data_IF_169100797292
#
_entry.id   IF_169100797292
#
_cell.length_a   1.000
_cell.length_b   1.000
_cell.length_c   1.000
_cell.angle_alpha   90.00
_cell.angle_beta   90.00
_cell.angle_gamma   90.00
#
_symmetry.space_group_name_H-M   'P 1'
#
loop_
_entity.id
_entity.type
_entity.pdbx_description
1 polymer ?
#
# COMPACT_ATOMS: atom_id res chain seq x y z
N UNK A 1 -45.01 -9.46 -10.93
CA UNK A 1 -44.26 -8.20 -9.59
C UNK A 1 -43.50 -7.19 -10.36
N UNK A 2 -44.32 -5.60 -10.17
CA UNK A 2 -43.29 -4.52 -10.65
C UNK A 2 -42.23 -4.21 -9.82
N UNK A 3 -40.79 -4.12 -11.11
CA UNK A 3 -39.63 -4.61 -10.86
C UNK A 3 -39.31 -2.92 -9.95
N UNK A 4 -38.26 -3.05 -8.87
CA UNK A 4 -38.08 -1.97 -8.17
C UNK A 4 -36.80 -0.88 -8.98
N UNK A 5 -37.33 0.32 -8.72
CA UNK A 5 -36.90 1.60 -9.45
C UNK A 5 -35.52 1.46 -9.74
N UNK A 6 -35.07 1.33 -8.18
CA UNK A 6 -33.58 1.24 -8.11
C UNK A 6 -32.91 0.34 -8.41
N UNK A 7 -34.00 -0.57 -9.63
CA UNK A 7 -32.83 -1.88 -10.25
C UNK A 7 -32.68 -1.47 -11.57
N UNK A 8 -33.61 -0.26 -12.22
CA UNK A 8 -33.93 -0.04 -13.62
C UNK A 8 -33.58 -0.19 -14.57
N UNK A 9 -32.30 1.15 -14.05
CA UNK A 9 -31.34 1.42 -14.76
C UNK A 9 -30.15 0.61 -14.96
N UNK A 10 -30.03 -0.80 -14.48
CA UNK A 10 -28.61 -1.55 -13.79
C UNK A 10 -28.62 -2.47 -15.58
N UNK A 11 -27.52 -3.08 -15.57
CA UNK A 11 -27.74 -4.21 -16.70
C UNK A 11 -27.43 -5.43 -16.16
N UNK A 12 -27.91 -6.99 -16.66
CA UNK A 12 -27.76 -7.48 -15.99
C UNK A 12 -27.14 -8.20 -14.84
N UNK A 13 -25.46 -8.10 -15.58
CA UNK A 13 -24.52 -8.29 -14.28
C UNK A 13 -24.41 -7.82 -12.96
N UNK A 14 -25.02 -6.21 -13.33
CA UNK A 14 -24.76 -4.93 -12.28
C UNK A 14 -26.11 -5.34 -11.51
N UNK A 15 -27.37 -5.85 -11.29
CA UNK A 15 -28.41 -6.32 -11.04
C UNK A 15 -27.99 -7.82 -10.03
N UNK A 16 -27.32 -8.75 -11.28
CA UNK A 16 -26.88 -10.02 -10.34
C UNK A 16 -25.62 -9.80 -9.33
N UNK A 17 -25.13 -9.16 -9.10
CA UNK A 17 -23.69 -8.08 -7.99
C UNK A 17 -25.07 -7.27 -7.10
N UNK A 18 -25.93 -6.46 -7.22
CA UNK A 18 -26.87 -5.68 -6.64
C UNK A 18 -27.59 -6.97 -5.96
N UNK A 19 -28.25 -7.59 -6.09
CA UNK A 19 -29.24 -8.51 -5.51
C UNK A 19 -28.58 -10.01 -5.07
N UNK A 20 -27.12 -10.14 -4.77
CA UNK A 20 -26.20 -11.33 -4.39
C UNK A 20 -26.62 -11.57 -3.25
N UNK A 21 -27.10 -12.99 -2.79
CA UNK A 21 -27.25 -12.95 -0.83
C UNK A 21 -26.09 -13.91 -0.65
N UNK A 22 -25.24 -13.48 -0.96
CA UNK A 22 -24.10 -14.43 -0.64
C UNK A 22 -22.75 -13.20 -0.54
N UNK A 23 -21.72 -13.38 0.41
CA UNK A 23 -20.54 -12.28 0.14
C UNK A 23 -20.17 -12.55 -1.21
N UNK A 24 -19.53 -11.53 -1.63
CA UNK A 24 -19.14 -11.78 -3.61
C UNK A 24 -17.90 -10.56 -3.53
N UNK A 25 -17.19 -10.75 -4.74
CA UNK A 25 -16.12 -9.64 -5.15
C UNK A 25 -16.68 -9.42 -6.57
N UNK A 26 -16.76 -7.91 -6.95
CA UNK A 26 -16.97 -7.53 -8.08
C UNK A 26 -16.10 -7.07 -8.89
N UNK A 27 -15.83 -7.63 -10.06
CA UNK A 27 -14.44 -6.58 -10.83
C UNK A 27 -15.03 -5.76 -11.80
N UNK A 28 -14.89 -4.07 -11.41
CA UNK A 28 -15.39 -3.18 -12.68
C UNK A 28 -14.54 -2.08 -13.08
N UNK A 29 -14.35 -2.03 -14.24
CA UNK A 29 -13.72 -0.85 -14.57
C UNK A 29 -14.02 0.59 -14.78
N UNK A 30 -13.36 1.30 -14.92
CA UNK A 30 -13.52 2.91 -14.26
C UNK A 30 -14.75 3.22 -15.40
N UNK A 31 -15.96 4.05 -14.87
CA UNK A 31 -17.31 4.20 -15.71
C UNK A 31 -18.47 2.54 -15.10
N UNK A 32 -18.33 1.95 -14.96
CA UNK A 32 -18.42 0.56 -14.96
C UNK A 32 -19.94 1.16 -13.87
N UNK A 33 -20.42 1.76 -13.69
CA UNK A 33 -21.72 1.74 -12.98
C UNK A 33 -21.32 1.66 -11.30
N UNK A 34 -20.41 1.06 -10.65
CA UNK A 34 -20.02 0.95 -9.55
C UNK A 34 -20.64 1.44 -8.24
N UNK A 35 -20.93 2.58 -8.20
CA UNK A 35 -21.44 3.34 -7.12
C UNK A 35 -23.12 3.09 -7.16
N UNK A 36 -23.27 3.30 -9.20
CA UNK A 36 -24.67 2.61 -8.80
C UNK A 36 -24.95 1.58 -8.16
N UNK A 37 -24.36 0.08 -8.61
CA UNK A 37 -24.59 -1.30 -8.03
C UNK A 37 -24.58 -0.92 -6.54
N UNK A 38 -23.87 -0.26 -5.71
CA UNK A 38 -23.50 -0.39 -4.29
C UNK A 38 -24.89 0.26 -3.67
N UNK A 39 -25.57 0.96 -4.55
CA UNK A 39 -26.42 1.87 -4.22
C UNK A 39 -27.89 0.90 -4.19
N UNK A 40 -28.03 0.63 -5.24
CA UNK A 40 -28.81 -0.90 -5.63
C UNK A 40 -28.58 -1.19 -4.71
N UNK A 41 -27.52 -2.16 -4.00
CA UNK A 41 -27.25 -2.96 -3.24
C UNK A 41 -27.89 -2.85 -2.26
N UNK A 42 -27.50 -1.53 -1.03
CA UNK A 42 -28.22 -0.88 -0.08
C UNK A 42 -29.39 -1.43 -0.40
N UNK A 43 -30.19 -0.62 -1.20
CA UNK A 43 -31.32 -0.52 -1.32
C UNK A 43 -32.31 -1.63 -1.54
N UNK A 44 -31.67 -2.81 -1.46
CA UNK A 44 -32.25 -4.01 -1.60
C UNK A 44 -32.12 -5.08 -0.35
N UNK A 45 -30.85 -4.59 0.26
CA UNK A 45 -30.66 -5.58 1.59
C UNK A 45 -31.74 -4.44 2.55
N UNK A 46 -32.21 -3.26 2.46
CA UNK A 46 -32.69 -2.20 3.01
C UNK A 46 -34.44 -2.62 3.00
N UNK A 47 -34.93 -2.63 1.42
CA UNK A 47 -36.66 -2.54 1.11
C UNK A 47 -37.02 -3.68 0.77
N UNK A 48 -36.51 -4.91 0.14
CA UNK A 48 -36.49 -6.09 -0.29
C UNK A 48 -36.19 -7.20 0.94
N UNK A 49 -34.89 -6.98 1.50
CA UNK A 49 -34.42 -7.85 2.37
C UNK A 49 -35.12 -7.65 3.49
N UNK A 50 -35.68 -6.21 3.90
CA UNK A 50 -35.95 -5.85 5.44
C UNK A 50 -35.09 -5.63 6.46
N UNK A 51 -33.84 -5.48 6.30
CA UNK A 51 -33.09 -5.08 7.12
C UNK A 51 -32.60 -3.58 7.60
N UNK A 52 -32.71 -3.72 8.60
CA UNK A 52 -33.03 -2.22 9.54
C UNK A 52 -31.62 -1.24 8.86
N UNK A 53 -31.68 -0.37 8.43
CA UNK A 53 -30.71 0.40 7.91
C UNK A 53 -29.25 0.77 9.04
N UNK A 54 -29.62 0.16 9.94
CA UNK A 54 -28.60 0.06 11.08
C UNK A 54 -27.78 -0.93 11.24
N UNK A 55 -28.19 -2.02 10.73
CA UNK A 55 -27.19 -3.18 10.19
C UNK A 55 -26.82 -3.01 8.82
N UNK A 56 -27.00 -2.44 8.49
CA UNK A 56 -25.96 -1.84 7.38
C UNK A 56 -24.80 -1.09 7.43
N UNK A 57 -23.80 -2.08 6.85
CA UNK A 57 -22.43 -0.68 7.23
C UNK A 57 -21.89 -0.56 5.23
N UNK A 58 -22.38 0.73 4.86
CA UNK A 58 -21.30 1.07 3.57
C UNK A 58 -20.59 1.78 3.49
N UNK A 59 -19.06 1.28 3.71
CA UNK A 59 -17.95 2.15 3.31
C UNK A 59 -17.27 2.17 2.02
N UNK A 60 -16.35 3.66 1.97
CA UNK A 60 -15.62 3.72 0.77
C UNK A 60 -14.35 4.51 1.30
N UNK A 61 -13.80 5.19 0.00
CA UNK A 61 -12.24 5.47 0.28
C UNK A 61 -12.53 6.96 0.50
N UNK A 62 -13.35 7.51 -0.02
CA UNK A 62 -13.45 9.10 0.24
C UNK A 62 -14.77 9.43 1.11
N UNK A 63 -14.87 11.13 1.42
CA UNK A 63 -16.00 12.03 1.74
C UNK A 63 -16.74 12.20 0.73
N UNK A 64 -16.37 11.99 -0.51
CA UNK A 64 -17.05 12.56 -1.85
C UNK A 64 -17.71 11.20 -2.10
N UNK A 65 -17.20 10.21 -2.03
CA UNK A 65 -17.99 9.05 -2.63
C UNK A 65 -19.37 8.85 -1.64
N UNK A 66 -18.85 8.91 -0.36
CA UNK A 66 -19.45 8.43 0.57
C UNK A 66 -21.08 9.62 0.91
N UNK A 67 -20.63 10.61 0.50
CA UNK A 67 -21.81 11.99 0.60
C UNK A 67 -22.74 11.90 -0.96
N UNK A 68 -22.62 11.24 -2.10
CA UNK A 68 -22.78 10.93 -2.82
C UNK A 68 -23.70 9.56 -2.97
N UNK A 69 -23.07 8.76 -2.04
CA UNK A 69 -23.92 7.47 -2.30
C UNK A 69 -24.82 7.50 -1.35
N UNK A 70 -24.56 8.51 -0.43
CA UNK A 70 -25.99 8.76 0.99
C UNK A 70 -26.94 10.07 0.66
N UNK A 71 -26.68 10.68 -0.20
CA UNK A 71 -27.95 11.47 -1.40
C UNK A 71 -28.50 10.38 -1.96
N UNK A 72 -27.75 9.47 -2.59
CA UNK A 72 -28.58 8.62 -3.94
C UNK A 72 -29.32 7.35 -2.99
N UNK A 73 -29.19 7.36 -1.99
CA UNK A 73 -30.16 6.41 -1.15
C UNK A 73 -31.13 6.63 -0.50
N UNK A 74 -30.54 7.91 -0.10
CA UNK A 74 -31.83 9.15 0.90
C UNK A 74 -32.94 9.42 -0.47
N UNK A 75 -32.63 9.57 -1.25
CA UNK A 75 -33.57 10.25 -2.58
C UNK A 75 -34.29 9.22 -3.17
N UNK A 76 -33.82 7.79 -3.02
CA UNK A 76 -34.31 6.67 -3.94
C UNK A 76 -35.61 5.87 -2.48
N UNK A 77 -34.78 5.99 -1.25
CA UNK A 77 -35.83 5.71 -0.04
C UNK A 77 -36.58 6.31 -0.16
N UNK A 78 -36.37 7.50 -0.51
CA UNK A 78 -37.74 9.05 -0.22
C UNK A 78 -38.67 8.61 -1.49
N UNK A 79 -38.55 7.78 -2.47
CA UNK A 79 -39.60 7.85 -3.76
C UNK A 79 -40.35 6.41 -3.38
N UNK A 80 -39.78 5.88 -2.05
CA UNK A 80 -40.48 4.65 -1.42
C UNK A 80 -41.80 4.72 -0.68
N UNK A 81 -43.10 4.14 -0.97
CA UNK A 81 -44.52 5.19 -0.30
C UNK A 81 -44.58 3.80 0.92
N UNK A 82 -43.98 2.59 1.10
CA UNK A 82 -44.52 2.01 2.05
C UNK A 82 -43.96 2.02 3.40
N UNK A 83 -44.99 1.56 4.21
CA UNK A 83 -45.35 2.37 5.73
C UNK A 83 -43.32 1.68 6.69
N UNK A 84 -42.53 0.90 5.98
CA UNK A 84 -41.43 0.34 6.31
C UNK A 84 -40.75 1.17 6.14
N UNK A 85 -40.57 1.63 4.41
CA UNK A 85 -39.38 2.94 3.88
C UNK A 85 -39.57 4.14 4.58
N UNK A 86 -40.81 4.70 5.32
CA UNK A 86 -41.09 5.87 5.69
C UNK A 86 -40.67 5.43 7.25
N UNK A 87 -40.53 4.63 7.71
CA UNK A 87 -39.73 3.87 9.23
C UNK A 87 -38.42 4.38 9.27
N UNK A 88 -37.82 3.86 8.06
CA UNK A 88 -36.37 3.99 7.40
C UNK A 88 -35.58 5.21 7.52
N UNK A 89 -36.88 5.60 6.12
CA UNK A 89 -36.68 7.02 6.47
C UNK A 89 -36.20 8.12 7.42
N UNK A 90 -36.80 8.04 9.00
CA UNK A 90 -36.71 8.28 9.85
C UNK A 90 -35.48 8.49 10.09
N UNK A 91 -34.96 6.57 10.40
CA UNK A 91 -34.07 6.80 10.55
C UNK A 91 -32.81 6.90 10.14
N UNK A 92 -32.88 7.66 8.75
CA UNK A 92 -31.63 7.68 7.59
C UNK A 92 -30.43 8.24 8.47
N UNK A 93 -30.84 9.53 9.24
CA UNK A 93 -29.67 10.04 9.82
C UNK A 93 -28.44 9.11 10.28
N UNK A 94 -28.85 8.50 11.15
CA UNK A 94 -28.02 7.33 11.43
C UNK A 94 -27.83 5.97 10.87
N UNK A 95 -28.01 6.28 9.27
CA UNK A 95 -27.23 5.27 8.32
C UNK A 95 -25.99 5.14 8.40
N UNK A 96 -25.25 3.80 8.60
CA UNK A 96 -24.01 3.92 8.74
C UNK A 96 -23.04 4.08 6.76
N UNK A 97 -23.01 5.18 6.33
CA UNK A 97 -22.23 4.90 5.24
C UNK A 97 -20.93 6.16 5.27
N UNK A 98 -19.79 5.57 5.17
CA UNK A 98 -18.85 6.30 5.92
C UNK A 98 -17.98 5.85 4.92
N UNK A 99 -16.84 6.51 5.35
CA UNK A 99 -15.09 6.29 5.24
C UNK A 99 -14.32 5.37 6.14
N UNK A 100 -13.67 4.29 5.30
CA UNK A 100 -12.88 3.76 6.31
C UNK A 100 -12.25 4.74 7.57
N UNK A 101 -11.66 5.69 7.41
CA UNK A 101 -11.40 6.50 8.43
C UNK A 101 -12.39 6.83 9.32
N UNK A 102 -13.44 7.02 9.01
CA UNK A 102 -14.94 7.34 10.12
C UNK A 102 -14.84 5.99 10.42
N UNK A 103 -15.44 5.13 10.12
CA UNK A 103 -15.63 3.76 10.72
C UNK A 103 -14.36 3.48 12.02
N UNK A 104 -13.32 3.45 11.12
CA UNK A 104 -12.10 3.49 12.59
C UNK A 104 -12.21 3.96 13.57
N UNK A 105 -12.05 5.25 13.12
CA UNK A 105 -12.38 6.23 14.45
C UNK A 105 -13.53 6.28 15.42
N UNK A 106 -15.15 5.92 14.89
CA UNK A 106 -16.24 5.79 15.66
C UNK A 106 -15.77 4.33 16.30
N UNK A 107 -15.01 3.11 16.03
CA UNK A 107 -14.83 2.06 16.59
C UNK A 107 -14.20 2.67 17.88
N UNK A 108 -13.06 3.32 17.59
CA UNK A 108 -12.37 3.73 18.66
C UNK A 108 -12.71 4.86 19.53
N UNK A 109 -13.03 5.49 19.33
CA UNK A 109 -14.81 6.24 20.34
C UNK A 109 -15.50 5.24 21.33
N UNK A 110 -15.94 4.06 20.48
CA UNK A 110 -16.67 3.32 21.45
C UNK A 110 -16.07 2.47 22.35
N UNK A 111 -14.79 2.44 21.56
CA UNK A 111 -13.62 1.33 22.86
C UNK A 111 -12.48 2.12 23.74
N UNK A 112 -13.17 3.62 23.42
CA UNK A 112 -12.02 4.62 24.23
C UNK A 112 -11.84 4.79 25.82
N UNK A 113 -12.93 4.33 26.49
CA UNK A 113 -13.22 4.23 28.45
C UNK A 113 -12.21 2.93 28.44
N UNK A 114 -12.04 1.88 27.82
CA UNK A 114 -11.38 0.40 28.06
C UNK A 114 -9.76 0.92 28.19
N UNK A 115 -9.91 1.39 27.30
CA UNK A 115 -8.62 1.97 27.22
C UNK A 115 -7.58 3.60 27.64
N UNK A 116 -8.53 4.02 28.88
CA UNK A 116 -8.64 5.56 29.63
C UNK A 116 -8.52 6.49 28.66
N UNK A 117 -9.10 6.50 27.67
CA UNK A 117 -8.74 7.61 26.63
C UNK A 117 -10.46 8.47 26.62
N UNK A 118 -10.77 9.64 26.59
CA UNK A 118 -11.98 10.15 26.45
C UNK A 118 -12.08 9.90 24.72
N UNK A 119 -13.64 10.33 24.54
CA UNK A 119 -13.85 10.30 23.25
C UNK A 119 -14.13 11.09 22.37
N UNK A 120 -13.83 12.51 23.29
CA UNK A 120 -13.87 13.52 22.13
C UNK A 120 -11.74 13.44 21.74
N UNK A 121 -11.50 12.55 21.76
CA UNK A 121 -9.73 12.43 20.83
C UNK A 121 -9.81 12.74 19.69
N UNK A 122 -8.93 13.51 19.18
CA UNK A 122 -8.15 14.01 18.27
C UNK A 122 -7.19 13.37 17.87
N UNK A 123 -6.93 13.03 16.50
CA UNK A 123 -6.10 12.67 15.85
C UNK A 123 -4.81 13.82 15.36
N UNK A 124 -3.97 14.29 15.90
CA UNK A 124 -3.11 15.21 15.72
C UNK A 124 -1.79 14.37 15.26
N UNK A 125 -1.64 14.68 13.82
CA UNK A 125 -0.40 14.12 13.38
C UNK A 125 0.61 15.16 12.86
N UNK A 126 0.57 16.59 13.54
CA UNK A 126 1.93 17.46 13.61
C UNK A 126 2.29 16.90 14.96
N UNK A 127 1.93 16.38 16.10
CA UNK A 127 2.09 16.26 17.66
C UNK A 127 2.65 14.81 17.25
N UNK A 128 2.13 14.31 16.75
CA UNK A 128 2.73 12.64 16.21
C UNK A 128 4.10 12.54 16.10
N UNK A 129 4.31 13.26 14.98
CA UNK A 129 5.35 13.72 14.32
C UNK A 129 6.44 14.46 15.10
N UNK A 130 6.20 15.16 15.53
CA UNK A 130 7.25 15.84 16.80
C UNK A 130 7.71 14.83 17.95
N UNK A 131 6.85 14.29 18.61
CA UNK A 131 7.21 12.97 19.48
C UNK A 131 7.70 12.36 19.01
N UNK A 132 7.69 11.67 18.15
CA UNK A 132 8.51 10.33 17.28
C UNK A 132 9.99 11.42 16.68
N UNK A 133 10.51 12.45 16.60
CA UNK A 133 11.28 13.59 16.02
C UNK A 133 12.04 13.30 17.78
N UNK A 134 11.46 13.74 18.55
CA UNK A 134 11.79 13.95 20.01
C UNK A 134 12.41 12.87 20.30
N UNK A 135 11.82 11.84 20.08
CA UNK A 135 11.98 10.44 20.93
C UNK A 135 13.36 9.63 20.26
N UNK A 136 13.46 10.11 18.84
CA UNK A 136 14.75 9.75 17.77
C UNK A 136 16.01 10.64 18.37
N UNK A 137 15.69 11.80 18.72
CA UNK A 137 16.76 12.58 19.16
C UNK A 137 17.30 11.99 20.28
N UNK A 138 16.21 12.01 21.81
CA UNK A 138 16.51 11.29 22.74
C UNK A 138 17.01 10.11 22.27
N UNK A 139 16.64 9.22 21.32
CA UNK A 139 17.59 7.74 21.45
C UNK A 139 19.00 7.81 20.90
N UNK A 140 19.15 8.66 19.33
CA UNK A 140 20.39 8.66 19.15
C UNK A 140 21.35 9.26 19.96
N UNK A 141 21.15 10.56 20.59
CA UNK A 141 21.70 11.06 21.08
C UNK A 141 23.02 10.60 22.26
N UNK A 142 22.70 9.83 23.19
CA UNK A 142 23.75 9.22 24.14
C UNK A 142 24.22 7.90 23.18
N UNK A 143 23.82 7.40 22.18
CA UNK A 143 24.10 6.64 21.54
C UNK A 143 24.67 6.16 19.70
N UNK A 144 25.59 7.11 19.85
CA UNK A 144 25.85 8.16 18.75
C UNK A 144 27.61 6.72 18.26
N UNK A 145 28.09 6.08 19.96
CA UNK A 145 28.90 5.24 19.53
C UNK A 145 28.40 3.65 19.39
N UNK A 146 27.40 3.06 19.67
CA UNK A 146 26.61 2.16 19.65
C UNK A 146 27.08 1.45 17.71
N UNK A 147 27.84 0.26 17.66
CA UNK A 147 27.50 -0.40 16.74
C UNK A 147 26.56 -0.25 15.90
N UNK A 148 26.68 -0.30 14.05
CA UNK A 148 26.08 0.50 13.37
C UNK A 148 25.37 1.24 13.71
N UNK A 149 25.38 2.31 14.39
CA UNK A 149 24.74 3.82 14.61
C UNK A 149 25.96 4.63 14.07
N UNK A 150 27.15 4.07 14.77
CA UNK A 150 28.36 4.61 14.01
C UNK A 150 28.74 5.00 13.07
N UNK A 151 28.55 3.49 12.52
CA UNK A 151 28.19 3.24 10.62
C UNK A 151 27.31 4.57 9.57
N UNK A 152 26.17 4.24 10.49
CA UNK A 152 25.02 4.89 9.56
C UNK A 152 25.59 6.60 9.77
N UNK A 153 25.81 6.94 10.80
CA UNK A 153 26.24 8.48 11.00
C UNK A 153 27.64 8.57 10.56
N UNK A 154 28.77 7.59 10.10
CA UNK A 154 29.20 8.03 9.21
C UNK A 154 28.81 8.31 7.58
N UNK A 155 27.96 7.83 6.73
CA UNK A 155 27.00 7.94 5.93
C UNK A 155 25.91 8.97 6.23
N UNK A 156 25.47 9.34 7.01
CA UNK A 156 24.71 10.14 6.91
C UNK A 156 24.33 11.35 8.08
N UNK A 157 23.75 12.49 8.24
CA UNK A 157 24.02 13.76 9.16
C UNK A 157 22.87 12.97 10.24
N UNK A 158 23.56 13.63 11.53
CA UNK A 158 22.49 12.61 12.57
C UNK A 158 20.93 13.85 12.41
N UNK A 159 20.69 15.13 12.03
CA UNK A 159 19.33 15.04 12.00
C UNK A 159 18.58 14.07 10.82
N UNK A 160 19.59 13.63 9.70
CA UNK A 160 18.82 12.90 8.87
C UNK A 160 18.08 11.43 9.50
N UNK A 161 19.70 10.86 9.82
CA UNK A 161 19.00 9.40 11.29
C UNK A 161 18.24 9.54 11.89
N UNK A 162 18.34 11.10 12.52
CA UNK A 162 16.80 11.23 13.62
C UNK A 162 15.29 11.43 13.35
N UNK A 163 15.57 12.14 11.83
CA UNK A 163 13.97 12.59 11.41
C UNK A 163 13.67 11.62 10.68
N UNK A 164 14.20 11.20 9.67
CA UNK A 164 14.27 10.56 8.25
C UNK A 164 14.33 9.18 8.35
N UNK A 165 14.82 8.46 9.55
CA UNK A 165 14.81 6.95 9.52
C UNK A 165 14.42 6.63 10.97
N UNK A 166 14.75 7.49 12.51
CA UNK A 166 13.79 7.30 13.32
C UNK A 166 13.30 7.24 13.57
N UNK A 167 12.43 8.66 13.42
CA UNK A 167 10.91 9.04 13.39
C UNK A 167 10.19 8.93 12.87
N UNK A 168 10.43 8.05 11.00
CA UNK A 168 9.38 7.46 10.50
C UNK A 168 9.70 6.37 10.92
N UNK A 169 10.28 5.64 11.23
CA UNK A 169 9.97 4.35 12.02
C UNK A 169 8.92 4.44 12.92
N UNK A 170 9.46 5.06 14.34
CA UNK A 170 8.74 5.40 15.63
C UNK A 170 6.75 5.67 14.89
N UNK A 171 6.89 6.35 13.92
CA UNK A 171 5.40 6.80 13.30
C UNK A 171 4.29 5.58 12.69
N UNK A 172 5.60 4.76 11.64
CA UNK A 172 4.78 4.09 10.43
C UNK A 172 4.55 2.77 11.33
N UNK A 173 5.45 2.16 12.08
CA UNK A 173 6.06 1.09 12.51
C UNK A 173 5.95 0.72 13.31
N UNK A 174 5.61 1.62 14.69
CA UNK A 174 5.53 1.19 16.43
C UNK A 174 4.07 1.79 16.67
N UNK A 175 3.30 0.56 17.14
CA UNK A 175 1.54 0.73 18.10
C UNK A 175 2.19 0.87 19.65
N UNK A 176 1.08 1.43 20.04
CA UNK A 176 1.09 1.77 21.43
C UNK A 176 0.75 0.53 22.02
N UNK A 177 0.26 -0.37 21.85
CA UNK A 177 -0.16 -1.56 22.30
C UNK A 177 0.88 -2.04 22.92
N UNK A 178 2.19 -2.12 22.53
CA UNK A 178 3.86 -2.05 22.93
C UNK A 178 3.67 -2.17 24.36
N UNK A 179 2.84 -1.85 25.67
CA UNK A 179 3.47 -1.91 26.92
C UNK A 179 3.38 -3.02 27.41
N UNK A 180 2.68 -4.54 27.02
CA UNK A 180 2.68 -5.54 27.68
C UNK A 180 3.67 -6.87 27.06
N UNK A 181 4.16 -6.52 26.08
CA UNK A 181 5.39 -7.02 24.63
C UNK A 181 6.78 -6.51 24.92
N UNK A 182 7.61 -7.24 24.81
CA UNK A 182 8.88 -6.04 24.41
C UNK A 182 9.02 -5.72 23.48
N UNK A 183 9.33 -4.11 23.05
CA UNK A 183 9.47 -3.08 22.53
C UNK A 183 10.03 -3.49 21.13
N UNK A 184 10.52 -4.79 20.83
CA UNK A 184 11.21 -5.22 19.55
C UNK A 184 11.37 -6.72 19.70
N UNK A 185 10.21 -7.36 19.70
CA UNK A 185 10.11 -8.65 18.79
C UNK A 185 8.96 -8.09 17.47
N UNK A 186 10.63 -8.52 16.36
CA UNK A 186 9.94 -8.17 15.22
C UNK A 186 8.98 -9.69 15.45
N UNK A 187 7.26 -9.61 15.04
CA UNK A 187 6.48 -10.61 14.34
C UNK A 187 7.97 -10.83 13.15
N UNK A 188 8.42 -11.95 13.16
CA UNK A 188 9.44 -12.61 11.94
C UNK A 188 8.34 -12.71 10.40
N UNK A 189 7.23 -12.70 10.66
CA UNK A 189 6.26 -12.62 9.94
C UNK A 189 6.12 -11.54 9.21
N UNK A 190 6.07 -10.49 9.80
CA UNK A 190 5.91 -8.69 9.93
C UNK A 190 6.94 -8.46 8.75
N UNK A 191 8.51 -8.90 9.36
CA UNK A 191 9.97 -8.39 8.89
C UNK A 191 10.25 -9.25 7.71
N UNK A 192 9.64 -10.18 7.44
CA UNK A 192 9.87 -11.43 6.25
C UNK A 192 8.62 -11.29 5.35
N UNK A 193 7.66 -10.26 5.61
CA UNK A 193 6.59 -9.67 4.55
C UNK A 193 7.09 -8.90 3.70
N UNK A 194 7.87 -7.64 4.56
CA UNK A 194 8.55 -6.18 4.13
C UNK A 194 9.23 -6.57 3.41
N UNK A 195 10.42 -7.73 3.75
CA UNK A 195 11.66 -8.01 2.85
C UNK A 195 10.96 -8.31 1.34
N UNK A 196 10.16 -9.56 1.71
CA UNK A 196 9.33 -9.84 0.58
C UNK A 196 8.73 -9.04 -0.45
N UNK A 197 8.08 -8.12 0.40
CA UNK A 197 7.73 -7.15 -0.54
C UNK A 197 8.34 -6.10 -1.79
N UNK A 198 9.88 -6.10 -0.59
CA UNK A 198 10.90 -4.82 -0.66
C UNK A 198 11.73 -5.79 -2.17
N UNK A 199 11.70 -6.78 -2.14
CA UNK A 199 12.34 -8.08 -3.22
C UNK A 199 11.63 -7.86 -4.92
N UNK A 200 9.89 -8.10 -4.48
CA UNK A 200 9.28 -7.84 -5.42
C UNK A 200 8.85 -6.82 -5.97
N UNK A 201 9.39 -5.59 -5.62
CA UNK A 201 9.36 -4.52 -5.89
C UNK A 201 10.84 -3.92 -6.56
N UNK A 202 11.88 -4.82 -6.16
CA UNK A 202 13.11 -4.38 -6.71
C UNK A 202 13.33 -5.30 -8.14
N UNK A 203 12.61 -6.68 -7.71
CA UNK A 203 12.47 -7.54 -8.79
C UNK A 203 12.25 -6.89 -10.17
N UNK A 204 10.79 -6.35 -9.76
CA UNK A 204 9.81 -5.85 -11.12
C UNK A 204 10.96 -4.47 -11.58
N UNK A 205 11.22 -3.68 -10.91
CA UNK A 205 12.13 -2.35 -11.32
C UNK A 205 13.49 -3.01 -12.01
N UNK A 206 13.88 -4.24 -11.47
CA UNK A 206 15.24 -4.75 -12.65
C UNK A 206 14.73 -5.17 -13.73
N UNK A 207 13.38 -5.73 -13.99
CA UNK A 207 12.93 -6.34 -14.83
C UNK A 207 12.28 -5.14 -15.89
N UNK A 208 11.77 -4.16 -15.34
CA UNK A 208 11.64 -2.75 -16.33
C UNK A 208 12.49 -2.50 -16.90
N UNK A 209 13.93 -2.06 -16.07
CA UNK A 209 14.94 -1.36 -17.05
C UNK A 209 15.78 -2.81 -17.61
N UNK A 210 15.63 -4.07 -17.61
CA UNK A 210 15.76 -5.01 -18.43
C UNK A 210 15.26 -4.94 -19.73
N UNK A 211 14.46 -4.76 -19.58
CA UNK A 211 13.17 -4.46 -21.14
C UNK A 211 13.29 -2.83 -21.52
N UNK A 212 13.75 -2.22 -21.09
CA UNK A 212 14.41 -0.65 -21.62
C UNK A 212 15.77 -1.01 -22.06
N UNK A 213 16.64 -1.29 -21.41
CA UNK A 213 18.09 -2.02 -21.85
C UNK A 213 18.17 -3.03 -23.31
N UNK A 214 17.32 -3.92 -22.93
CA UNK A 214 17.13 -4.83 -24.56
C UNK A 214 16.09 -4.16 -25.50
N UNK A 215 15.47 -2.99 -25.52
CA UNK A 215 14.69 -2.12 -26.30
C UNK A 215 16.02 -1.25 -26.99
N UNK A 216 16.69 -0.24 -25.89
CA UNK A 216 17.50 0.14 -27.22
C UNK A 216 18.69 -0.39 -27.79
N UNK A 217 18.95 -1.81 -27.08
CA UNK A 217 19.92 -2.04 -28.09
C UNK A 217 19.44 -3.16 -29.22
N UNK A 218 18.28 -3.43 -29.68
CA UNK A 218 18.32 -3.30 -30.85
C UNK A 218 18.09 -2.36 -31.64
N UNK A 219 18.32 -1.66 -31.42
CA UNK A 219 18.97 -0.59 -32.45
C UNK A 219 20.40 -0.36 -32.88
N UNK A 220 21.30 -1.21 -32.23
CA UNK A 220 22.65 -0.88 -31.67
C UNK A 220 23.75 -1.91 -33.15
N UNK A 221 24.04 -1.93 -33.99
CA UNK A 221 24.67 -3.13 -35.01
C UNK A 221 25.83 -3.69 -34.20
N UNK A 222 26.61 -2.84 -34.13
CA UNK A 222 28.08 -3.31 -32.59
C UNK A 222 27.90 -1.96 -31.27
N UNK A 223 27.52 -2.43 -30.34
CA UNK A 223 27.22 -1.57 -28.79
C UNK A 223 28.49 -2.15 -28.05
N UNK A 224 29.33 -1.21 -27.28
CA UNK A 224 30.53 -1.10 -26.76
C UNK A 224 30.49 -2.75 -25.86
N UNK A 225 31.56 -2.77 -25.14
CA UNK A 225 31.97 -3.95 -24.59
C UNK A 225 31.03 -3.48 -22.92
N UNK A 226 30.69 -2.83 -22.79
CA UNK A 226 30.02 -2.63 -20.95
C UNK A 226 28.39 -2.06 -21.54
N UNK A 227 27.94 -1.59 -22.79
CA UNK A 227 26.79 -1.89 -23.34
C UNK A 227 26.30 -3.48 -23.52
N UNK A 228 27.21 -4.11 -24.36
CA UNK A 228 26.97 -5.53 -24.20
C UNK A 228 26.56 -6.14 -22.74
N UNK A 229 27.30 -6.11 -22.49
CA UNK A 229 26.81 -6.41 -21.18
C UNK A 229 26.46 -6.48 -19.91
N UNK A 230 25.96 -5.37 -19.91
CA UNK A 230 24.37 -4.70 -19.71
C UNK A 230 22.98 -5.63 -20.50
N UNK A 231 23.46 -5.71 -21.80
CA UNK A 231 22.54 -6.11 -22.61
C UNK A 231 22.64 -7.77 -22.04
N UNK A 232 23.89 -8.80 -21.97
CA UNK A 232 23.56 -10.27 -21.50
C UNK A 232 23.32 -10.27 -20.32
N UNK A 233 23.35 -8.98 -19.31
CA UNK A 233 23.01 -9.07 -17.96
C UNK A 233 21.03 -9.02 -17.82
N UNK A 234 20.83 -8.29 -18.98
CA UNK A 234 19.61 -7.75 -18.99
C UNK A 234 18.06 -9.23 -19.81
N UNK A 235 19.10 -9.76 -20.98
CA UNK A 235 18.54 -10.40 -21.70
C UNK A 235 18.83 -12.28 -20.44
N UNK A 236 19.80 -12.66 -19.47
CA UNK A 236 19.63 -13.58 -18.80
C UNK A 236 18.13 -13.39 -17.69
N UNK A 237 18.67 -12.01 -17.07
CA UNK A 237 17.17 -11.90 -16.08
C UNK A 237 15.64 -12.30 -16.92
N UNK A 238 15.78 -11.69 -18.20
CA UNK A 238 14.04 -11.85 -18.81
C UNK A 238 13.92 -12.76 -18.95
N UNK A 239 14.74 -13.88 -19.10
CA UNK A 239 14.99 -15.03 -19.45
C UNK A 239 14.67 -16.21 -18.20
N UNK A 240 14.96 -15.92 -17.16
CA UNK A 240 14.60 -16.88 -15.66
C UNK A 240 13.40 -16.61 -15.60
N UNK A 241 12.09 -17.21 -14.67
CA UNK A 241 11.42 -17.28 -14.02
C UNK A 241 11.16 -16.77 -13.11
N UNK A 242 12.41 -17.31 -12.07
CA UNK A 242 12.87 -16.63 -10.85
C UNK A 242 14.24 -16.38 -10.76
N UNK A 243 14.45 -14.98 -10.84
CA UNK A 243 16.26 -14.55 -11.20
C UNK A 243 16.62 -14.64 -9.78
N UNK A 244 17.95 -15.09 -10.10
CA UNK A 244 18.62 -15.69 -8.90
C UNK A 244 19.82 -15.17 -9.14
N UNK A 245 20.55 -15.24 -7.11
CA UNK A 245 21.94 -14.51 -7.78
C UNK A 245 22.64 -14.24 -8.55
N UNK A 246 23.34 -15.88 -9.09
CA UNK A 246 24.08 -15.00 -10.50
C UNK A 246 23.60 -14.19 -11.85
N UNK A 247 21.82 -14.12 -11.58
CA UNK A 247 21.27 -13.16 -12.41
C UNK A 247 21.70 -11.41 -12.21
N UNK A 248 21.33 -11.22 -10.67
CA UNK A 248 21.38 -10.40 -10.08
C UNK A 248 23.13 -10.01 -10.05
N UNK A 249 24.17 -10.39 -9.78
CA UNK A 249 25.22 -10.77 -9.46
C UNK A 249 25.76 -9.92 -10.87
N UNK A 250 25.35 -10.60 -11.77
CA UNK A 250 26.05 -10.17 -13.59
C UNK A 250 25.51 -8.56 -13.56
N UNK A 251 24.60 -7.40 -13.42
CA UNK A 251 24.11 -6.76 -12.97
C UNK A 251 25.33 -5.92 -11.67
N UNK A 252 25.13 -6.38 -10.89
CA UNK A 252 25.96 -5.91 -9.70
C UNK A 252 27.57 -5.60 -10.25
N UNK A 253 27.98 -6.64 -10.80
CA UNK A 253 29.58 -6.08 -11.50
C UNK A 253 29.03 -5.26 -12.65
N UNK A 254 28.70 -4.81 -13.64
CA UNK A 254 28.62 -4.09 -14.65
C UNK A 254 29.98 -2.83 -14.46
N UNK A 255 30.55 -2.64 -14.94
CA UNK A 255 31.68 -1.63 -15.16
C UNK A 255 31.71 -1.01 -16.40
N UNK A 256 30.16 0.22 -16.04
CA UNK A 256 29.99 1.27 -17.11
C UNK A 256 31.27 2.28 -16.92
N UNK A 257 31.73 2.81 -18.30
CA UNK A 257 31.84 4.14 -18.58
C UNK A 257 30.79 5.41 -18.52
N UNK A 258 31.53 6.12 -18.82
CA UNK A 258 30.91 7.72 -17.86
C UNK A 258 29.70 7.88 -19.48
N UNK A 259 30.56 7.94 -20.73
CA UNK A 259 29.39 8.66 -22.12
C UNK A 259 29.20 7.32 -22.45
N UNK A 260 27.82 7.31 -23.16
CA UNK A 260 28.11 6.45 -24.26
C UNK A 260 28.33 7.49 -25.80
N UNK A 261 28.46 7.00 -27.02
CA UNK A 261 28.49 7.19 -28.54
C UNK A 261 27.43 7.90 -28.64
N UNK A 262 26.18 7.08 -28.76
CA UNK A 262 24.75 7.76 -29.61
C UNK A 262 23.92 7.70 -28.21
N UNK A 263 22.73 8.06 -28.53
CA UNK A 263 21.38 8.69 -27.65
C UNK A 263 21.40 7.22 -27.03
N UNK A 264 20.96 5.74 -28.06
CA UNK A 264 20.16 4.38 -27.11
C UNK A 264 21.61 3.81 -26.97
N UNK A 265 23.00 3.86 -26.93
CA UNK A 265 24.08 3.79 -25.81
C UNK A 265 24.67 4.52 -24.44
N UNK A 266 23.72 6.16 -24.99
CA UNK A 266 23.40 6.15 -23.28
C UNK A 266 22.19 6.38 -22.48
N UNK A 267 21.36 5.74 -23.33
CA UNK A 267 19.93 5.14 -22.43
C UNK A 267 20.23 3.64 -21.52
N UNK A 268 20.93 2.77 -22.63
CA UNK A 268 21.67 1.77 -22.02
C UNK A 268 21.99 1.95 -20.67
N UNK A 269 23.25 2.99 -20.45
CA UNK A 269 23.90 2.65 -19.38
C UNK A 269 23.08 4.01 -18.61
N UNK A 270 22.01 4.93 -19.07
CA UNK A 270 21.40 5.31 -17.40
C UNK A 270 20.78 4.12 -16.90
N UNK A 271 20.07 3.10 -18.03
CA UNK A 271 19.25 2.33 -17.37
C UNK A 271 20.08 0.84 -16.88
N UNK A 272 21.30 0.43 -16.94
CA UNK A 272 22.38 -0.27 -16.54
C UNK A 272 22.84 0.09 -15.40
N UNK A 273 22.97 1.81 -15.00
CA UNK A 273 23.63 2.18 -13.78
C UNK A 273 22.40 2.19 -12.74
N UNK A 274 21.60 2.39 -12.80
CA UNK A 274 20.21 1.86 -11.88
C UNK A 274 20.36 0.43 -11.92
N UNK A 275 19.63 -0.47 -13.08
CA UNK A 275 19.97 -1.81 -12.23
C UNK A 275 21.02 -2.54 -11.83
N UNK A 276 22.38 -2.03 -12.01
CA UNK A 276 23.68 -1.65 -10.80
C UNK A 276 23.34 -1.61 -9.70
N UNK A 277 22.28 -0.13 -8.92
CA UNK A 277 22.25 0.23 -7.93
C UNK A 277 21.24 -0.77 -7.56
N UNK A 278 20.07 -1.25 -7.92
CA UNK A 278 18.70 -1.94 -7.78
C UNK A 278 19.37 -3.29 -7.48
N UNK A 279 20.27 -4.24 -7.98
CA UNK A 279 20.88 -4.81 -7.92
C UNK A 279 21.90 -5.52 -6.60
N UNK A 280 22.34 -4.23 -6.65
CA UNK A 280 23.15 -4.08 -4.65
C UNK A 280 22.24 -4.05 -3.92
N UNK A 281 21.22 -3.30 -3.79
CA UNK A 281 20.29 -3.57 -2.64
C UNK A 281 19.53 -5.59 -2.52
N UNK A 282 19.56 -5.64 -3.80
CA UNK A 282 18.50 -7.31 -3.51
C UNK A 282 19.78 -8.10 -2.81
N UNK A 283 21.01 -8.03 -3.07
CA UNK A 283 22.23 -8.31 -2.86
C UNK A 283 22.20 -8.27 -1.42
N UNK A 284 22.31 -7.10 -1.09
CA UNK A 284 22.31 -6.65 0.53
C UNK A 284 21.18 -7.20 1.03
N UNK A 285 20.08 -7.36 0.89
CA UNK A 285 18.68 -7.65 1.57
C UNK A 285 18.87 -9.38 1.55
N UNK A 286 19.12 -9.78 0.51
CA UNK A 286 19.56 -11.69 0.51
C UNK A 286 20.41 -12.07 1.60
N UNK A 287 21.38 -11.03 1.85
CA UNK A 287 22.73 -11.29 3.03
C UNK A 287 22.38 -11.27 4.15
N UNK A 288 20.59 -9.80 4.28
CA UNK A 288 20.19 -9.83 5.89
C UNK A 288 19.68 -10.73 6.02
N UNK A 289 18.81 -11.53 5.24
CA UNK A 289 17.90 -12.95 5.28
C UNK A 289 18.70 -13.80 5.54
N UNK A 290 19.96 -14.22 5.25
CA UNK A 290 21.00 -15.34 5.68
C UNK A 290 20.88 -14.98 7.24
N UNK A 291 21.88 -14.22 7.16
CA UNK A 291 22.19 -13.18 8.65
C UNK A 291 21.00 -13.54 9.81
N UNK A 292 19.92 -12.80 9.43
CA UNK A 292 18.94 -13.00 10.34
C UNK A 292 18.18 -14.50 10.42
N UNK A 293 18.27 -15.45 9.58
CA UNK A 293 17.69 -16.85 9.57
C UNK A 293 19.43 -17.39 10.31
N UNK A 294 20.47 -17.52 10.76
CA UNK A 294 21.26 -18.26 10.94
C UNK A 294 21.76 -17.67 12.38
N UNK A 295 20.81 -17.40 12.91
CA UNK A 295 20.60 -16.72 14.73
C UNK A 295 21.99 -16.26 14.96
N UNK A 296 22.93 -15.81 14.19
CA UNK A 296 23.91 -15.07 14.66
C UNK A 296 23.74 -13.58 14.57
N UNK A 297 23.25 -13.67 15.66
CA UNK A 297 23.04 -11.79 16.49
C UNK A 297 24.47 -11.36 16.49
N UNK A 298 24.59 -10.14 16.54
CA UNK A 298 25.99 -9.07 16.17
C UNK A 298 26.02 -9.07 17.86
#
# INVERSE_FOLDING_TARGET
MIQPAYLDSLDPDQRTAAVADRSCVVTAGAGAGKTSVLVARYLYLALEKKIPLSSILAITFTRKAAAEMFERIYRALSAERSEWAEHQRSLFPKARIATIDSLCADICRQGCHTLGYSSDFTVDEPRSALLAETIAYRYLGPRTAMPGLSELLASFTFDQVATELLAHIGRNFVSPLALQMPLFSPESASLERYCENLRQSRLQKLGALSASIMRAGKAISNPRADCRAAMFAAERFLKESVPTGPCIDAFAALALRAYGKGEEEQEIKEAAKDSREAAKDLISLAAYEANALSGTKP
#
